data_IF_631465577513
#
_entry.id   IF_631465577513
#
_cell.length_a   1.000
_cell.length_b   1.000
_cell.length_c   1.000
_cell.angle_alpha   90.00
_cell.angle_beta   90.00
_cell.angle_gamma   90.00
#
_symmetry.space_group_name_H-M   'P 1'
#
loop_
_entity.id
_entity.type
_entity.pdbx_description
1 polymer ?
#
# COMPACT_ATOMS: atom_id res chain seq x y z
N UNK A 1 -6.03 11.54 -15.68
CA UNK A 1 -6.41 10.38 -14.73
C UNK A 1 -7.63 10.54 -14.64
N UNK A 2 -7.97 9.43 -15.79
CA UNK A 2 -9.83 9.04 -15.58
C UNK A 2 -10.19 8.16 -14.15
N UNK A 3 -8.97 7.47 -13.69
CA UNK A 3 -9.85 6.81 -12.29
C UNK A 3 -8.66 6.86 -11.14
N UNK A 4 -9.14 7.04 -9.63
CA UNK A 4 -8.41 7.05 -9.05
C UNK A 4 -8.18 5.87 -8.87
N UNK A 5 -6.38 5.52 -8.50
CA UNK A 5 -5.61 4.75 -8.17
C UNK A 5 -5.17 3.50 -7.06
N UNK A 6 -5.70 1.90 -7.28
CA UNK A 6 -6.11 1.55 -6.55
C UNK A 6 -5.59 1.50 -5.09
N UNK A 7 -4.45 1.75 -4.92
CA UNK A 7 -3.58 2.13 -3.76
C UNK A 7 -4.50 3.43 -2.50
N UNK A 8 -4.66 4.56 -3.56
CA UNK A 8 -5.68 5.28 -2.99
C UNK A 8 -7.51 4.78 -2.36
N UNK A 9 -7.77 3.75 -3.13
CA UNK A 9 -8.84 3.65 -2.89
C UNK A 9 -8.76 2.45 -1.73
N UNK A 10 -7.64 1.77 -1.84
CA UNK A 10 -7.45 0.60 -0.43
C UNK A 10 -7.44 2.18 0.85
N UNK A 11 -6.56 2.98 0.85
CA UNK A 11 -6.38 3.94 1.97
C UNK A 11 -8.13 4.09 2.18
N UNK A 12 -8.39 5.12 1.69
CA UNK A 12 -9.59 6.01 1.75
C UNK A 12 -10.81 4.68 2.73
N UNK A 13 -10.29 3.30 1.80
CA UNK A 13 -11.51 2.17 2.42
C UNK A 13 -11.12 2.23 3.95
N UNK A 14 -10.14 2.08 4.22
CA UNK A 14 -9.15 2.04 6.01
C UNK A 14 -9.83 2.87 6.65
N UNK A 15 -9.67 4.47 6.40
CA UNK A 15 -10.18 5.73 6.63
C UNK A 15 -11.83 5.46 6.81
N UNK A 16 -12.61 5.08 6.23
CA UNK A 16 -14.08 4.44 5.93
C UNK A 16 -14.14 3.83 7.41
N UNK A 17 -13.21 2.70 7.49
CA UNK A 17 -13.39 1.51 8.63
C UNK A 17 -13.26 2.47 10.27
N UNK A 18 -12.13 3.35 9.71
CA UNK A 18 -12.14 4.20 11.19
C UNK A 18 -13.23 5.65 11.35
N UNK A 19 -13.69 6.01 10.36
CA UNK A 19 -14.74 6.71 10.74
C UNK A 19 -15.68 6.50 10.97
N UNK A 20 -16.30 4.97 10.54
CA UNK A 20 -17.85 4.37 10.43
C UNK A 20 -18.62 5.16 9.41
N UNK A 21 -17.96 5.43 7.97
CA UNK A 21 -18.60 5.86 7.24
C UNK A 21 -18.28 4.84 6.00
N UNK A 22 -19.09 4.85 5.17
CA UNK A 22 -19.09 4.25 3.55
C UNK A 22 -18.89 5.31 2.52
N UNK A 23 -18.79 6.77 2.57
CA UNK A 23 -18.54 7.58 1.99
C UNK A 23 -16.84 8.12 1.74
N UNK A 24 -16.19 8.58 0.68
CA UNK A 24 -14.81 8.99 1.19
C UNK A 24 -14.92 9.86 -0.63
N UNK A 25 -13.67 10.90 -0.96
CA UNK A 25 -13.60 11.72 -1.30
C UNK A 25 -12.43 11.66 -1.54
N UNK A 26 -11.75 11.59 -2.99
CA UNK A 26 -10.38 11.81 -3.23
C UNK A 26 -10.39 13.11 -4.19
N UNK A 27 -9.29 13.76 -3.61
CA UNK A 27 -9.10 15.39 -4.48
C UNK A 27 -7.68 15.34 -4.95
N UNK A 28 -7.37 15.10 -6.28
CA UNK A 28 -5.99 15.13 -6.68
C UNK A 28 -6.24 16.63 -7.55
N UNK A 29 -4.82 17.17 -7.65
CA UNK A 29 -4.30 18.67 -8.12
C UNK A 29 -3.35 18.16 -9.54
N UNK A 30 -3.63 18.23 -10.32
CA UNK A 30 -2.83 17.91 -11.40
C UNK A 30 -2.13 19.20 -11.99
N UNK A 31 -0.58 19.35 -12.14
CA UNK A 31 0.47 19.96 -11.80
C UNK A 31 0.37 20.50 -13.41
N UNK A 32 0.26 19.56 -14.60
CA UNK A 32 0.20 19.44 -16.13
C UNK A 32 -0.97 20.55 -16.41
N UNK A 33 -2.54 20.10 -15.73
CA UNK A 33 -3.33 20.28 -16.72
C UNK A 33 -3.79 21.63 -15.69
N UNK A 34 -2.94 22.35 -14.52
CA UNK A 34 -3.37 22.64 -13.68
C UNK A 34 -5.18 23.14 -13.26
N UNK A 35 -5.56 21.64 -13.13
CA UNK A 35 -7.10 21.24 -12.33
C UNK A 35 -7.18 20.58 -11.51
N UNK A 36 -8.47 20.39 -10.71
CA UNK A 36 -8.23 19.70 -9.76
C UNK A 36 -9.60 18.60 -10.23
N UNK A 37 -9.23 17.15 -9.72
CA UNK A 37 -10.04 16.22 -10.44
C UNK A 37 -10.60 16.10 -8.84
N UNK A 38 -11.99 15.61 -8.63
CA UNK A 38 -12.26 14.95 -7.39
C UNK A 38 -13.24 13.45 -7.81
N UNK A 39 -12.85 13.05 -7.34
CA UNK A 39 -14.15 11.63 -7.00
C UNK A 39 -14.52 11.10 -5.70
N UNK A 40 -15.85 10.82 -5.96
CA UNK A 40 -16.65 10.63 -4.73
C UNK A 40 -16.79 9.31 -4.83
N UNK A 41 -16.52 8.50 -3.90
CA UNK A 41 -16.15 7.05 -3.72
C UNK A 41 -17.30 6.81 -2.76
N UNK A 42 -17.73 5.57 -3.26
CA UNK A 42 -19.07 5.08 -2.38
C UNK A 42 -18.41 3.79 -1.81
N UNK A 43 -18.47 2.64 -1.06
CA UNK A 43 -18.46 1.53 -0.41
C UNK A 43 -19.47 1.15 -0.15
N UNK A 44 -19.66 -0.22 -0.45
CA UNK A 44 -20.70 -1.18 0.15
C UNK A 44 -20.57 -1.82 1.32
N UNK A 45 -21.32 -2.10 2.12
CA UNK A 45 -21.13 -2.61 3.90
C UNK A 45 -20.02 -3.51 3.60
N UNK A 46 -20.42 -4.15 2.70
CA UNK A 46 -19.24 -5.96 2.53
C UNK A 46 -17.84 -5.11 2.25
N UNK A 47 -17.47 -4.64 1.69
CA UNK A 47 -16.38 -3.71 1.25
C UNK A 47 -15.45 -3.51 2.24
N UNK A 48 -16.29 -2.62 3.39
CA UNK A 48 -16.16 -2.28 4.39
C UNK A 48 -15.79 -3.37 6.21
N UNK A 49 -17.18 -4.74 5.68
CA UNK A 49 -16.66 -5.10 6.87
C UNK A 49 -15.25 -5.53 6.54
N UNK A 50 -14.95 -6.10 5.11
CA UNK A 50 -14.26 -7.16 4.64
C UNK A 50 -12.98 -6.29 5.29
N UNK A 51 -12.96 -4.92 4.67
CA UNK A 51 -11.72 -4.39 5.19
C UNK A 51 -11.20 -4.30 6.50
N UNK A 52 -12.56 -3.64 7.91
CA UNK A 52 -12.14 -4.02 8.95
C UNK A 52 -11.63 -5.64 9.21
N UNK A 53 -12.12 -6.34 8.51
CA UNK A 53 -11.67 -7.74 9.11
C UNK A 53 -9.92 -8.03 8.33
N UNK A 54 -9.78 -7.49 7.26
CA UNK A 54 -8.28 -7.69 7.16
C UNK A 54 -7.24 -6.70 8.33
N UNK A 55 -8.04 -5.29 8.29
CA UNK A 55 -6.89 -5.06 9.56
C UNK A 55 -6.97 -5.70 11.41
N UNK A 56 -8.23 -6.21 11.53
CA UNK A 56 -8.18 -6.24 12.52
C UNK A 56 -7.51 -7.77 12.67
N UNK A 57 -6.56 -8.63 11.37
CA UNK A 57 -5.75 -9.47 11.54
C UNK A 57 -4.54 -8.88 11.41
N UNK A 58 -4.47 -8.05 10.85
CA UNK A 58 -3.26 -7.33 10.05
C UNK A 58 -2.44 -6.85 10.98
N UNK A 59 -2.67 -5.78 11.81
CA UNK A 59 -2.61 -5.25 13.04
C UNK A 59 -1.81 -5.85 14.08
N UNK A 60 -2.81 -7.05 14.74
CA UNK A 60 -1.59 -7.83 15.75
C UNK A 60 -0.57 -8.76 14.76
N UNK A 61 -0.88 -9.34 13.73
CA UNK A 61 0.74 -9.50 13.17
C UNK A 61 1.90 -8.75 13.34
N UNK A 62 1.68 -7.69 12.69
CA UNK A 62 2.70 -6.76 12.54
C UNK A 62 2.88 -6.10 13.98
N UNK A 63 2.34 -6.00 15.08
CA UNK A 63 2.56 -5.81 16.64
C UNK A 63 3.50 -7.35 17.08
N UNK A 64 3.85 -8.26 16.51
CA UNK A 64 3.97 -9.37 17.06
C UNK A 64 5.24 -9.38 16.19
N UNK A 65 5.58 -8.99 14.72
CA UNK A 65 6.85 -8.97 14.18
C UNK A 65 7.52 -7.90 15.07
N UNK A 66 6.94 -6.65 15.33
CA UNK A 66 7.74 -5.27 16.06
C UNK A 66 7.99 -6.03 17.74
N UNK A 67 7.69 -7.00 18.30
CA UNK A 67 7.79 -7.59 19.74
C UNK A 67 9.02 -8.43 19.87
N UNK A 68 8.82 -9.29 18.33
CA UNK A 68 10.52 -10.09 18.00
C UNK A 68 11.51 -9.14 18.00
N UNK A 69 11.17 -8.11 17.52
CA UNK A 69 12.16 -7.81 16.40
C UNK A 69 12.70 -8.20 15.19
N UNK A 70 11.76 -8.80 14.56
CA UNK A 70 11.56 -9.70 13.08
C UNK A 70 11.05 -8.60 11.85
N UNK A 71 11.35 -8.96 10.82
CA UNK A 71 10.83 -8.11 9.86
C UNK A 71 9.79 -8.71 8.93
N UNK A 72 8.64 -8.47 8.31
CA UNK A 72 7.92 -9.29 7.89
C UNK A 72 8.08 -9.30 6.22
N UNK A 73 7.52 -11.20 5.83
CA UNK A 73 8.21 -11.27 4.52
C UNK A 73 7.82 -10.55 3.66
N UNK A 74 8.76 -10.47 2.77
CA UNK A 74 8.65 -9.20 1.67
C UNK A 74 6.62 -10.24 0.48
N UNK A 75 6.83 -11.25 1.03
CA UNK A 75 5.48 -11.80 0.34
C UNK A 75 4.49 -11.00 1.16
N UNK A 76 4.23 -10.67 2.60
CA UNK A 76 3.12 -9.95 2.71
C UNK A 76 3.12 -8.42 2.52
N UNK A 77 3.72 -8.14 1.38
CA UNK A 77 3.08 -6.85 0.95
C UNK A 77 1.95 -6.48 0.41
N UNK A 78 1.01 -5.70 0.27
CA UNK A 78 -0.04 -5.45 -0.61
C UNK A 78 0.09 -5.22 -1.88
N UNK A 79 0.89 -4.29 -2.36
CA UNK A 79 1.41 -3.97 -3.79
C UNK A 79 2.56 -4.45 -4.42
N UNK A 80 3.24 -5.04 -5.28
CA UNK A 80 3.43 -5.59 -6.11
C UNK A 80 5.23 -4.38 -5.96
N UNK A 81 4.78 -2.46 -6.40
CA UNK A 81 5.37 -1.98 -7.27
C UNK A 81 6.03 -1.23 -5.26
N UNK A 82 5.44 -1.88 -4.47
CA UNK A 82 5.73 -1.19 -2.86
C UNK A 82 7.55 -1.08 -3.07
N UNK A 83 7.77 -2.99 -3.33
CA UNK A 83 9.56 -3.10 -3.87
C UNK A 83 10.37 -2.49 -4.15
N UNK A 84 9.74 -1.62 -5.83
CA UNK A 84 10.08 -1.14 -6.32
C UNK A 84 11.00 0.41 -6.22
N UNK A 85 9.75 1.10 -4.98
CA UNK A 85 10.91 2.25 -4.81
C UNK A 85 10.63 2.38 -3.16
N UNK A 86 11.09 1.12 -2.45
CA UNK A 86 11.59 0.62 -1.28
C UNK A 86 13.01 1.04 -1.04
N UNK A 87 13.50 2.03 -0.23
CA UNK A 87 14.42 2.28 0.01
C UNK A 87 15.40 1.25 0.58
N UNK A 88 14.65 0.33 1.31
CA UNK A 88 15.07 -1.33 2.04
C UNK A 88 15.72 -2.11 1.25
N UNK A 89 15.15 -2.38 0.01
CA UNK A 89 15.34 -3.25 -1.01
C UNK A 89 16.60 -4.19 -1.23
N UNK A 90 17.53 -2.95 -0.97
CA UNK A 90 19.12 -3.45 -1.12
C UNK A 90 19.52 -3.15 0.01
N UNK A 91 19.19 -2.92 1.33
CA UNK A 91 19.72 -2.60 2.46
C UNK A 91 20.76 -4.16 2.75
N UNK A 92 21.97 -3.81 3.65
CA UNK A 92 22.69 -5.26 3.78
C UNK A 92 22.23 -5.38 4.86
N UNK A 93 21.35 -5.17 5.61
CA UNK A 93 20.64 -6.50 7.00
C UNK A 93 19.27 -6.84 6.58
N UNK A 94 18.93 -6.41 4.83
CA UNK A 94 17.62 -6.85 4.59
C UNK A 94 18.26 -7.20 3.30
N UNK A 95 18.26 -8.35 2.82
CA UNK A 95 18.37 -8.70 1.44
C UNK A 95 17.05 -9.35 0.74
N UNK A 96 16.11 -8.09 0.28
CA UNK A 96 14.96 -8.87 -0.49
C UNK A 96 14.66 -8.94 -1.71
N UNK A 97 16.24 -9.06 -2.53
CA UNK A 97 15.88 -8.97 -4.20
C UNK A 97 15.87 -10.45 -4.51
N UNK A 98 16.08 -11.59 -3.60
CA UNK A 98 15.93 -12.96 -4.24
C UNK A 98 14.64 -13.18 -4.17
N UNK A 99 14.17 -13.14 -2.63
CA UNK A 99 12.66 -13.13 -2.75
C UNK A 99 11.74 -11.96 -3.97
N UNK A 100 11.95 -11.39 -3.76
CA UNK A 100 11.65 -10.40 -4.99
C UNK A 100 11.40 -10.75 -6.29
N UNK A 101 12.49 -11.21 -7.04
CA UNK A 101 12.62 -12.04 -8.18
C UNK A 101 11.82 -13.47 -8.27
N UNK A 102 11.97 -14.31 -6.86
CA UNK A 102 11.32 -15.13 -6.50
C UNK A 102 10.04 -15.11 -6.94
N UNK A 103 9.36 -14.05 -6.45
CA UNK A 103 7.76 -13.47 -6.68
C UNK A 103 7.49 -12.95 -8.44
N UNK A 104 8.66 -13.03 -8.78
CA UNK A 104 8.18 -12.90 -10.28
C UNK A 104 8.20 -11.20 -10.56
N UNK A 105 8.75 -10.27 -9.91
CA UNK A 105 8.56 -8.82 -9.93
C UNK A 105 10.05 -8.75 -10.59
N UNK A 106 10.03 -7.32 -11.17
CA UNK A 106 11.10 -6.88 -12.14
C UNK A 106 11.87 -6.10 -11.03
N UNK A 107 13.22 -5.69 -10.79
CA UNK A 107 13.84 -5.39 -9.79
C UNK A 107 14.98 -4.07 -10.63
N UNK A 108 14.41 -3.26 -10.24
CA UNK A 108 14.88 -1.94 -11.45
C UNK A 108 16.84 -2.05 -10.88
N UNK A 109 17.83 -2.23 -11.41
CA UNK A 109 19.08 -2.11 -10.82
C UNK A 109 19.76 -1.11 -9.91
N UNK A 110 20.03 -1.11 -9.04
CA UNK A 110 20.47 -0.19 -8.15
C UNK A 110 21.43 1.18 -8.80
N UNK A 111 20.73 2.36 -9.18
CA UNK A 111 21.96 3.46 -9.69
C UNK A 111 22.96 3.75 -9.34
N UNK A 112 24.06 3.42 -9.64
CA UNK A 112 25.78 3.98 -9.74
C UNK A 112 25.60 5.36 -9.64
N UNK A 113 26.41 5.40 -8.46
CA UNK A 113 26.97 7.07 -8.32
C UNK A 113 25.94 8.29 -8.30
N UNK A 114 24.86 8.29 -7.35
CA UNK A 114 25.14 9.46 -6.89
C UNK A 114 24.86 9.59 -5.53
#
# INVERSE_FOLDING_TARGET
LENPQPAWLDRTRSYCVIKGTLEAYILCFSFTSRRFVEWHIEYSQQEIDEEAKWLRKRIPELQDYIKRGELPPVTERRYAYECKYCSFKDHEDVNCRPLIKAAGMRITPPQKGK
#
